data_IF_349751088225
#
_entry.id   IF_349751088225
#
_cell.length_a   1.000
_cell.length_b   1.000
_cell.length_c   1.000
_cell.angle_alpha   90.00
_cell.angle_beta   90.00
_cell.angle_gamma   90.00
#
_symmetry.space_group_name_H-M   'P 1'
#
loop_
_entity.id
_entity.type
_entity.pdbx_description
1 polymer ?
#
# COMPACT_ATOMS: atom_id res chain seq x y z
N UNK A 1 27.42 -5.08 13.75
CA UNK A 1 27.46 -6.66 13.33
C UNK A 1 28.33 -7.62 13.70
N UNK A 2 29.03 -7.32 12.55
CA UNK A 2 30.17 -8.93 12.81
C UNK A 2 30.81 -9.08 13.52
N UNK A 3 31.42 -7.81 14.48
CA UNK A 3 32.63 -8.40 15.97
C UNK A 3 31.27 -9.19 16.79
N UNK A 4 30.71 -8.56 16.52
CA UNK A 4 29.45 -9.50 17.53
C UNK A 4 29.02 -10.47 17.43
N UNK A 5 28.28 -10.63 16.33
CA UNK A 5 28.19 -11.85 15.73
C UNK A 5 29.02 -13.00 16.12
N UNK A 6 31.00 -12.41 15.70
CA UNK A 6 31.85 -13.40 15.76
C UNK A 6 32.20 -13.49 17.62
N UNK A 7 32.36 -12.56 18.43
CA UNK A 7 32.40 -12.85 19.88
C UNK A 7 31.65 -13.70 20.61
N UNK A 8 30.16 -13.52 20.35
CA UNK A 8 29.15 -14.62 20.00
C UNK A 8 28.65 -15.68 20.12
N UNK A 9 29.21 -16.40 19.13
CA UNK A 9 29.02 -17.40 17.92
C UNK A 9 28.85 -18.13 18.76
N UNK A 10 29.12 -18.89 19.97
CA UNK A 10 28.96 -19.94 20.50
C UNK A 10 27.76 -20.24 22.27
N UNK A 11 27.12 -18.79 22.02
CA UNK A 11 26.08 -18.75 22.61
C UNK A 11 25.14 -18.95 22.37
N UNK A 12 23.84 -19.33 22.97
CA UNK A 12 22.53 -19.20 22.41
C UNK A 12 22.49 -17.84 22.19
N UNK A 13 21.19 -17.81 20.71
CA UNK A 13 20.42 -16.87 20.63
C UNK A 13 19.84 -15.73 22.09
N UNK A 14 19.16 -16.11 22.64
CA UNK A 14 18.47 -15.46 24.04
C UNK A 14 19.95 -14.77 24.23
N UNK A 15 21.49 -15.25 24.95
CA UNK A 15 22.54 -14.52 25.60
C UNK A 15 22.95 -13.64 24.64
N UNK A 16 22.98 -13.83 23.25
CA UNK A 16 23.82 -13.04 21.75
C UNK A 16 22.68 -12.20 22.03
N UNK A 17 21.73 -11.68 22.16
CA UNK A 17 21.17 -10.65 22.30
C UNK A 17 20.97 -9.79 23.44
N UNK A 18 21.39 -10.39 24.82
CA UNK A 18 21.29 -9.98 26.18
C UNK A 18 22.73 -9.08 26.15
N UNK A 19 23.71 -9.84 25.61
CA UNK A 19 24.82 -8.90 25.57
C UNK A 19 25.58 -7.96 24.32
N UNK A 20 24.76 -8.24 22.85
CA UNK A 20 24.24 -7.04 22.23
C UNK A 20 23.20 -5.66 22.59
N UNK A 21 22.36 -6.19 23.54
CA UNK A 21 22.09 -5.15 24.28
C UNK A 21 22.67 -4.14 25.49
N UNK A 22 23.37 -4.87 26.12
CA UNK A 22 23.98 -4.11 27.23
C UNK A 22 25.25 -3.24 26.32
N UNK A 23 25.95 -3.68 25.39
CA UNK A 23 26.48 -2.90 24.80
C UNK A 23 26.24 -1.81 24.00
N UNK A 24 24.90 -1.70 23.28
CA UNK A 24 24.02 -1.32 21.99
C UNK A 24 23.53 -0.04 23.35
N UNK A 25 22.60 -0.52 24.54
CA UNK A 25 22.08 0.64 25.53
C UNK A 25 22.27 2.03 25.71
N UNK A 26 23.81 2.10 25.69
CA UNK A 26 24.61 3.46 25.88
C UNK A 26 24.29 4.26 24.31
N UNK A 27 23.41 3.87 23.45
CA UNK A 27 23.05 4.70 22.24
C UNK A 27 21.20 4.74 22.17
N UNK A 28 21.37 6.30 23.02
CA UNK A 28 20.23 7.06 22.77
C UNK A 28 19.53 6.96 21.84
N UNK A 29 20.01 6.82 20.19
CA UNK A 29 19.52 6.68 19.38
C UNK A 29 18.66 5.25 18.94
N UNK A 30 19.37 4.43 19.57
CA UNK A 30 18.81 3.04 19.55
C UNK A 30 17.57 3.17 20.12
N UNK A 31 16.96 3.69 20.70
CA UNK A 31 16.00 3.34 21.57
C UNK A 31 14.59 4.29 20.31
N UNK A 32 13.27 3.87 20.14
CA UNK A 32 12.43 4.43 19.74
C UNK A 32 12.22 5.75 20.12
N UNK A 33 12.06 6.29 21.23
CA UNK A 33 12.11 8.18 22.14
C UNK A 33 13.28 8.70 22.40
N UNK A 34 14.59 7.96 21.63
CA UNK A 34 15.88 8.45 22.42
C UNK A 34 16.33 9.57 21.60
N UNK A 35 15.86 9.71 20.41
CA UNK A 35 16.84 10.83 19.42
C UNK A 35 15.57 11.93 19.80
N UNK A 36 15.89 12.98 19.09
CA UNK A 36 15.39 14.21 19.06
C UNK A 36 14.76 14.56 17.85
N UNK A 37 15.87 14.60 16.68
CA UNK A 37 15.48 14.45 15.44
C UNK A 37 15.48 13.17 14.61
N UNK A 38 14.15 12.83 14.78
CA UNK A 38 14.74 11.00 14.49
C UNK A 38 14.24 11.11 13.02
N UNK A 39 13.98 12.13 11.86
CA UNK A 39 13.80 12.19 10.67
C UNK A 39 15.17 12.14 9.61
N UNK A 40 16.43 12.88 10.75
CA UNK A 40 17.81 12.65 10.41
C UNK A 40 18.58 12.30 11.29
N UNK A 41 17.94 11.08 12.03
CA UNK A 41 18.84 10.15 12.66
C UNK A 41 19.42 8.99 12.26
N UNK A 42 20.91 8.89 11.80
CA UNK A 42 22.01 8.18 11.49
C UNK A 42 22.32 7.00 12.33
N UNK A 43 22.00 6.83 14.02
CA UNK A 43 21.99 6.00 14.62
C UNK A 43 20.54 4.94 14.83
N UNK A 44 19.62 5.51 13.99
CA UNK A 44 18.36 4.56 13.68
C UNK A 44 18.37 3.67 12.88
N UNK A 45 19.28 4.24 11.29
CA UNK A 45 19.80 3.49 10.26
C UNK A 45 20.83 2.58 10.21
N UNK A 46 21.95 3.36 11.40
CA UNK A 46 22.86 3.02 12.18
C UNK A 46 22.51 1.42 13.22
N UNK A 47 21.43 0.80 13.53
CA UNK A 47 21.25 0.32 14.40
C UNK A 47 20.31 -0.95 13.55
N UNK A 48 19.64 -0.68 12.33
CA UNK A 48 19.27 -1.42 11.39
C UNK A 48 20.37 -1.75 10.20
N UNK A 49 21.19 -1.64 10.56
CA UNK A 49 22.24 -2.17 9.46
C UNK A 49 23.47 -3.12 10.27
N UNK A 50 23.22 -2.56 11.97
CA UNK A 50 23.96 -3.54 12.77
C UNK A 50 23.24 -4.43 12.85
N UNK A 51 21.62 -4.58 13.00
CA UNK A 51 20.98 -5.91 13.39
C UNK A 51 21.36 -6.36 12.09
N UNK A 52 20.97 -6.16 10.47
CA UNK A 52 21.14 -7.17 9.40
C UNK A 52 22.65 -7.86 9.49
N UNK A 53 23.58 -7.14 9.90
CA UNK A 53 24.90 -7.66 9.71
C UNK A 53 25.25 -8.90 11.07
N UNK A 54 23.97 -8.82 12.18
CA UNK A 54 23.98 -9.37 13.22
C UNK A 54 23.57 -10.73 12.53
N UNK A 55 21.97 -10.80 11.86
CA UNK A 55 21.33 -12.01 11.53
C UNK A 55 21.74 -12.46 10.08
N UNK A 56 22.66 -12.22 9.17
CA UNK A 56 23.08 -12.38 7.90
C UNK A 56 23.08 -13.98 7.91
N UNK A 57 22.51 -14.76 7.52
CA UNK A 57 23.18 -16.23 7.53
C UNK A 57 22.51 -16.99 8.71
N UNK A 58 21.46 -16.52 9.85
CA UNK A 58 20.99 -17.28 10.70
C UNK A 58 19.32 -17.75 9.88
N UNK A 59 18.72 -18.75 10.89
CA UNK A 59 17.64 -19.24 9.83
C UNK A 59 16.64 -18.64 10.60
N UNK A 60 15.22 -18.88 10.22
CA UNK A 60 13.90 -17.78 10.34
C UNK A 60 13.92 -17.61 11.78
N UNK A 61 13.82 -19.31 12.51
CA UNK A 61 13.56 -19.13 13.71
C UNK A 61 14.27 -18.51 15.09
N UNK A 62 15.81 -18.11 14.62
CA UNK A 62 16.73 -17.22 15.05
C UNK A 62 16.40 -15.64 15.13
N UNK A 63 16.03 -15.58 13.60
CA UNK A 63 16.07 -13.71 13.37
C UNK A 63 14.57 -13.85 13.44
N UNK A 64 13.05 -14.57 13.75
CA UNK A 64 12.11 -14.58 15.04
C UNK A 64 12.37 -13.83 16.34
N UNK A 65 13.48 -14.81 17.22
CA UNK A 65 13.49 -14.42 18.09
C UNK A 65 14.39 -12.83 18.29
N UNK A 66 15.14 -12.52 17.27
CA UNK A 66 15.69 -11.35 17.11
C UNK A 66 14.45 -10.59 17.15
N UNK A 67 13.42 -10.49 16.53
CA UNK A 67 12.27 -9.69 16.24
C UNK A 67 11.21 -9.22 17.97
N UNK A 68 10.96 -10.66 18.16
CA UNK A 68 10.80 -10.42 19.18
C UNK A 68 11.27 -9.52 19.96
N UNK A 69 13.14 -9.88 20.77
CA UNK A 69 13.67 -9.42 21.63
C UNK A 69 13.93 -7.64 21.27
N UNK A 70 13.85 -7.24 20.04
CA UNK A 70 13.68 -5.97 19.69
C UNK A 70 12.66 -5.01 19.62
N UNK A 71 11.39 -5.88 19.72
CA UNK A 71 9.94 -5.84 19.90
C UNK A 71 9.67 -5.52 21.06
N UNK A 72 10.13 -6.21 22.12
CA UNK A 72 9.59 -6.35 23.40
C UNK A 72 10.81 -5.18 24.21
N UNK A 73 11.93 -5.02 23.90
CA UNK A 73 12.96 -3.92 24.18
C UNK A 73 12.47 -2.47 23.75
N UNK A 74 11.94 -2.28 22.69
CA UNK A 74 11.25 -1.67 22.11
C UNK A 74 10.01 -0.58 22.44
N UNK A 75 8.97 -1.46 23.56
CA UNK A 75 8.06 -1.85 23.81
C UNK A 75 7.21 -0.61 22.85
N UNK A 76 7.62 -2.30 21.36
CA UNK A 76 6.99 -1.19 20.08
C UNK A 76 5.17 -2.13 19.97
N UNK A 77 4.98 -3.23 20.89
CA UNK A 77 3.86 -3.55 20.94
C UNK A 77 2.61 -2.92 21.11
N UNK A 78 2.95 -2.41 22.46
CA UNK A 78 2.38 -0.89 23.36
C UNK A 78 1.84 0.29 22.15
N UNK A 79 2.72 0.42 21.94
CA UNK A 79 2.30 1.43 21.46
C UNK A 79 2.01 1.93 19.84
N UNK A 80 2.44 0.66 19.29
CA UNK A 80 1.49 0.13 17.66
C UNK A 80 0.26 0.23 18.41
N UNK A 81 -0.30 -0.64 19.61
CA UNK A 81 -1.54 -0.62 20.15
C UNK A 81 -1.94 0.74 20.10
N UNK A 82 -1.54 1.45 20.78
CA UNK A 82 -2.06 3.30 20.66
C UNK A 82 -2.17 3.77 19.76
N UNK A 83 -1.68 3.60 18.72
CA UNK A 83 -1.48 4.50 17.10
C UNK A 83 -2.85 3.67 16.39
N UNK A 84 -2.86 2.29 16.30
CA UNK A 84 -3.91 1.48 16.10
C UNK A 84 -5.77 1.82 16.13
N UNK A 85 -5.14 1.65 17.58
CA UNK A 85 -6.40 2.03 18.34
C UNK A 85 -6.98 3.37 18.86
N UNK A 86 -6.36 4.19 18.36
CA UNK A 86 -6.70 5.79 18.12
C UNK A 86 -7.32 6.32 17.27
N UNK A 87 -8.00 7.18 16.84
CA UNK A 87 -8.18 7.94 16.05
C UNK A 87 -7.03 8.38 14.95
N UNK A 88 -6.88 8.09 13.50
CA UNK A 88 -5.69 8.16 12.75
C UNK A 88 -5.29 10.01 12.94
N UNK A 89 -4.04 10.28 12.84
CA UNK A 89 -3.63 11.48 12.94
C UNK A 89 -3.64 11.69 14.45
N UNK A 90 -4.16 11.39 15.31
CA UNK A 90 -4.25 11.83 16.77
C UNK A 90 -2.78 12.14 17.88
N UNK A 91 -2.71 10.63 17.08
CA UNK A 91 -0.60 10.50 17.55
C UNK A 91 0.55 10.84 16.61
N UNK A 92 0.50 11.37 16.10
CA UNK A 92 1.33 11.73 14.71
C UNK A 92 2.77 11.67 14.93
N UNK A 93 3.28 12.51 16.30
CA UNK A 93 4.19 11.80 16.41
C UNK A 93 4.95 10.44 16.96
N UNK A 94 3.92 9.97 17.36
CA UNK A 94 4.35 8.23 17.77
C UNK A 94 4.10 7.54 16.38
N UNK A 95 2.87 7.97 15.57
CA UNK A 95 3.43 7.73 14.07
C UNK A 95 4.48 7.26 13.64
N UNK A 96 5.22 8.86 13.13
CA UNK A 96 6.24 9.15 13.03
C UNK A 96 7.36 8.34 13.40
N UNK A 97 7.57 8.14 14.76
CA UNK A 97 8.61 7.11 15.21
C UNK A 97 8.52 5.86 15.12
N UNK A 98 6.97 5.47 14.77
CA UNK A 98 6.84 3.63 14.21
C UNK A 98 7.05 3.50 13.02
N UNK A 99 6.75 4.41 12.27
CA UNK A 99 7.36 4.75 10.88
C UNK A 99 8.68 4.37 10.49
N UNK A 100 9.45 5.17 11.00
CA UNK A 100 10.94 5.46 10.76
C UNK A 100 11.67 4.29 11.45
N UNK A 101 11.28 3.57 12.90
CA UNK A 101 11.79 2.44 13.23
C UNK A 101 11.70 1.13 12.64
N UNK A 102 10.47 1.23 12.08
CA UNK A 102 9.74 -0.17 11.57
C UNK A 102 11.00 0.08 9.77
N UNK A 103 11.16 0.94 9.81
CA UNK A 103 11.53 1.03 8.44
C UNK A 103 12.71 1.42 7.93
N UNK A 104 13.43 2.25 9.36
CA UNK A 104 15.29 1.47 9.31
C UNK A 104 16.08 0.55 10.38
N UNK A 105 15.01 0.50 11.40
CA UNK A 105 15.37 -0.77 11.64
C UNK A 105 15.29 -2.25 11.91
N UNK A 106 13.71 -2.36 11.32
CA UNK A 106 13.69 -3.57 11.10
C UNK A 106 13.26 -3.95 9.48
N UNK A 107 12.60 -3.33 8.43
CA UNK A 107 12.14 -3.28 7.33
C UNK A 107 13.77 -2.33 6.54
N UNK A 108 15.17 -2.66 7.14
CA UNK A 108 16.21 -1.69 6.20
C UNK A 108 16.16 -1.80 4.75
N UNK A 109 16.70 -0.80 3.95
CA UNK A 109 16.14 -0.85 2.28
C UNK A 109 17.11 -2.05 1.95
N UNK A 110 18.16 -2.34 2.89
CA UNK A 110 19.24 -3.08 2.16
C UNK A 110 19.07 -4.76 2.17
N UNK A 111 17.96 -4.94 2.87
CA UNK A 111 17.43 -6.34 3.38
C UNK A 111 17.09 -6.75 1.82
N UNK A 112 17.14 -8.08 1.70
CA UNK A 112 16.80 -8.87 0.15
C UNK A 112 15.09 -9.36 0.59
N UNK A 113 14.46 -9.13 -0.74
CA UNK A 113 12.77 -9.39 -0.49
C UNK A 113 12.20 -10.34 0.47
N UNK A 114 13.06 -11.19 0.48
CA UNK A 114 12.40 -12.60 1.40
C UNK A 114 12.40 -11.87 2.92
N UNK A 115 13.75 -11.53 3.05
CA UNK A 115 13.87 -10.55 5.03
C UNK A 115 12.92 -9.82 5.03
N UNK A 116 12.89 -8.93 3.62
CA UNK A 116 11.45 -7.77 3.96
C UNK A 116 10.08 -8.63 4.32
N UNK A 117 9.83 -9.66 3.58
CA UNK A 117 8.69 -10.25 3.53
C UNK A 117 8.37 -10.56 5.17
N UNK A 118 9.57 -11.57 5.39
CA UNK A 118 9.55 -12.10 6.82
C UNK A 118 9.42 -10.60 8.00
N UNK A 119 9.99 -9.67 7.93
CA UNK A 119 9.86 -8.20 9.10
C UNK A 119 8.72 -7.95 9.19
N UNK A 120 8.12 -7.84 7.82
CA UNK A 120 6.91 -6.91 7.52
C UNK A 120 5.71 -7.93 8.22
N UNK A 121 5.88 -9.33 7.84
CA UNK A 121 4.90 -10.10 8.44
C UNK A 121 5.04 -10.24 9.81
N UNK A 122 5.72 -10.12 10.24
CA UNK A 122 5.99 -10.59 11.72
C UNK A 122 5.58 -8.88 12.22
N UNK A 123 5.70 -8.01 11.19
CA UNK A 123 5.24 -6.46 12.06
C UNK A 123 3.46 -6.44 12.41
N UNK A 124 2.75 -7.00 11.08
CA UNK A 124 1.32 -7.19 11.16
C UNK A 124 0.74 -7.85 11.43
N UNK A 125 1.05 -9.66 11.23
CA UNK A 125 0.29 -10.55 11.67
C UNK A 125 -0.33 -10.77 13.18
N UNK A 126 0.09 -10.06 14.04
CA UNK A 126 -0.24 -9.96 15.24
C UNK A 126 -1.25 -8.96 15.45
N UNK A 127 -2.14 -8.48 14.38
CA UNK A 127 -2.98 -7.73 14.71
C UNK A 127 -3.75 -7.47 13.83
N UNK A 128 -5.26 -7.66 14.42
CA UNK A 128 -6.86 -7.93 13.43
C UNK A 128 -6.33 -6.88 11.72
N UNK A 129 -6.98 -7.46 10.84
CA UNK A 129 -7.00 -7.07 9.98
C UNK A 129 -7.20 -5.29 10.18
N UNK A 130 -8.04 -4.96 10.20
CA UNK A 130 -8.20 -3.03 10.36
C UNK A 130 -6.87 -2.57 10.94
N UNK A 131 -6.34 -3.11 11.81
CA UNK A 131 -5.04 -2.73 12.49
C UNK A 131 -3.82 -3.08 12.02
N UNK A 132 -4.07 -4.63 11.05
CA UNK A 132 -2.84 -4.28 9.96
C UNK A 132 -3.27 -3.05 8.72
N UNK A 133 -4.15 -2.66 8.21
CA UNK A 133 -4.21 -2.11 6.95
C UNK A 133 -3.62 -0.70 7.76
N UNK A 134 -4.41 -0.06 8.86
CA UNK A 134 -3.74 0.77 9.37
C UNK A 134 -1.85 1.25 10.13
N UNK A 135 -1.66 0.09 10.45
CA UNK A 135 -0.11 -0.24 10.46
C UNK A 135 0.61 0.23 9.08
N UNK A 136 -0.11 -0.69 8.48
CA UNK A 136 0.89 -0.90 6.67
C UNK A 136 0.55 0.42 6.06
N UNK A 137 -0.31 1.48 6.19
CA UNK A 137 -0.47 3.09 5.85
C UNK A 137 0.44 4.05 6.61
N UNK A 138 0.64 3.41 8.31
CA UNK A 138 1.69 4.34 9.01
C UNK A 138 2.98 4.06 8.74
N UNK A 139 3.30 2.66 8.07
CA UNK A 139 4.58 2.75 7.52
C UNK A 139 4.66 3.04 5.82
N UNK A 140 4.11 3.19 5.56
CA UNK A 140 4.21 3.02 4.09
C UNK A 140 3.20 3.98 2.64
N UNK A 141 2.64 4.61 3.45
CA UNK A 141 1.36 5.93 3.32
C UNK A 141 1.96 6.85 2.73
N UNK A 142 1.29 7.90 2.49
CA UNK A 142 1.59 9.22 1.77
C UNK A 142 2.01 10.12 3.47
N UNK A 143 3.21 10.81 2.96
CA UNK A 143 3.63 11.56 4.01
C UNK A 143 3.59 13.01 3.92
N UNK A 144 3.83 13.83 4.42
CA UNK A 144 4.28 15.50 4.30
C UNK A 144 5.78 15.60 4.28
N UNK A 145 6.03 16.74 2.55
CA UNK A 145 7.18 16.48 2.09
C UNK A 145 8.03 17.63 3.46
N UNK A 146 7.42 17.99 4.46
CA UNK A 146 8.08 19.55 5.52
C UNK A 146 8.57 18.66 6.72
N UNK A 147 7.71 18.06 6.96
CA UNK A 147 8.26 17.11 8.29
C UNK A 147 8.07 15.70 8.66
N UNK A 148 7.41 14.92 7.66
CA UNK A 148 7.70 13.90 7.36
C UNK A 148 6.08 13.08 8.09
N UNK A 149 5.42 13.64 8.56
CA UNK A 149 4.43 12.95 9.05
C UNK A 149 3.31 12.50 8.13
N UNK A 150 2.90 11.38 8.63
CA UNK A 150 1.54 11.07 7.80
C UNK A 150 0.18 11.36 7.50
N UNK A 151 0.25 11.81 6.41
CA UNK A 151 -0.85 12.46 5.72
C UNK A 151 -1.96 11.69 5.16
N UNK A 152 -2.72 11.28 6.28
CA UNK A 152 -4.37 10.42 6.54
C UNK A 152 -5.24 11.18 5.28
N UNK A 153 -5.02 12.64 5.63
CA UNK A 153 -6.40 13.13 4.49
C UNK A 153 -5.77 13.00 2.77
N UNK A 154 -4.83 13.02 2.60
CA UNK A 154 -4.00 13.02 1.02
C UNK A 154 -4.53 11.84 0.61
N UNK A 155 -5.28 10.96 0.68
CA UNK A 155 -6.10 9.68 0.52
C UNK A 155 -7.58 10.19 -0.21
N UNK A 156 -7.89 11.04 1.27
CA UNK A 156 -9.99 11.47 0.63
C UNK A 156 -9.56 13.05 0.03
N UNK A 157 -8.80 13.81 0.52
CA UNK A 157 -9.33 15.27 -0.02
C UNK A 157 -8.75 15.25 -1.50
N UNK A 158 -7.75 14.68 -2.13
CA UNK A 158 -7.86 15.06 -3.30
C UNK A 158 -6.87 14.29 -4.16
N UNK A 159 -6.33 13.80 -5.28
CA UNK A 159 -5.58 13.21 -5.91
C UNK A 159 -4.41 12.89 -5.50
N UNK A 160 -4.16 11.27 -5.12
CA UNK A 160 -2.59 11.23 -4.41
C UNK A 160 -2.02 10.58 -5.41
N UNK A 161 -0.42 11.56 -5.85
CA UNK A 161 0.68 11.07 -6.91
C UNK A 161 0.95 9.79 -6.80
N UNK A 162 1.47 9.37 -8.23
CA UNK A 162 2.32 8.19 -8.17
C UNK A 162 3.32 7.94 -7.09
N UNK A 163 4.46 8.56 -6.70
CA UNK A 163 5.33 8.49 -5.87
C UNK A 163 4.91 8.54 -4.61
N UNK A 164 4.45 9.01 -3.94
CA UNK A 164 3.54 8.76 -2.56
C UNK A 164 3.08 7.39 -2.16
N UNK A 165 2.65 6.84 -3.41
CA UNK A 165 1.98 5.77 -3.56
C UNK A 165 2.86 4.55 -3.37
N UNK A 166 3.71 4.55 -4.26
CA UNK A 166 4.48 3.45 -4.73
C UNK A 166 5.31 2.18 -3.53
N UNK A 167 5.81 3.21 -2.10
CA UNK A 167 5.97 2.62 -1.52
C UNK A 167 4.87 1.34 -0.75
N UNK A 168 3.75 2.01 -0.65
CA UNK A 168 2.50 1.10 -0.29
C UNK A 168 1.96 0.47 -1.35
N UNK A 169 2.28 0.30 -2.45
CA UNK A 169 2.10 -0.76 -3.38
C UNK A 169 3.13 -1.79 -3.35
N UNK A 170 4.38 -1.50 -3.38
CA UNK A 170 5.26 -2.05 -3.24
C UNK A 170 5.24 -3.21 -1.90
N UNK A 171 5.16 -2.54 -0.72
CA UNK A 171 4.76 -3.76 0.27
C UNK A 171 3.64 -4.41 0.17
N UNK A 172 2.61 -4.07 -0.55
CA UNK A 172 0.73 -4.73 -1.01
C UNK A 172 2.10 -6.03 -1.83
N UNK A 173 2.81 -5.85 -3.12
CA UNK A 173 2.99 -6.09 -3.87
C UNK A 173 3.92 -7.68 -3.23
N UNK A 174 4.79 -7.40 -2.58
CA UNK A 174 5.62 -8.17 -1.44
C UNK A 174 4.58 -8.99 -0.43
N UNK A 175 3.50 -8.89 0.17
CA UNK A 175 2.68 -8.94 0.74
C UNK A 175 2.29 -10.52 -0.36
N UNK A 176 1.88 -9.99 -1.42
CA UNK A 176 1.21 -11.05 -2.42
C UNK A 176 1.97 -12.03 -2.89
N UNK A 177 3.33 -11.60 -2.96
CA UNK A 177 4.06 -12.61 -3.44
C UNK A 177 4.64 -14.39 -2.49
N UNK A 178 5.08 -14.77 -3.09
CA UNK A 178 5.53 -16.38 -2.90
C UNK A 178 6.10 -16.02 -1.93
N UNK A 179 6.92 -15.65 -1.83
CA UNK A 179 8.15 -14.79 -0.74
C UNK A 179 7.12 -14.71 0.91
N UNK A 180 6.46 -14.81 0.62
CA UNK A 180 5.05 -13.78 2.10
C UNK A 180 4.44 -15.53 2.35
N UNK A 181 5.12 -16.20 2.71
CA UNK A 181 4.84 -17.96 2.82
C UNK A 181 3.26 -17.92 3.78
N UNK A 182 3.02 -17.01 4.53
CA UNK A 182 2.30 -16.62 5.50
C UNK A 182 0.61 -15.68 5.26
N UNK A 183 0.96 -15.51 3.70
CA UNK A 183 -0.12 -14.45 3.13
C UNK A 183 -0.72 -15.17 2.34
N UNK A 184 -2.31 -15.45 2.14
CA UNK A 184 -3.36 -15.84 1.28
C UNK A 184 -3.12 -14.70 -0.08
N UNK A 185 -4.04 -14.59 -1.14
CA UNK A 185 -4.17 -13.87 -2.06
C UNK A 185 -5.64 -13.40 -1.20
N UNK A 186 -6.68 -13.74 -0.82
CA UNK A 186 -7.52 -13.35 0.68
C UNK A 186 -7.21 -12.71 1.37
N UNK A 187 -5.97 -12.55 2.29
CA UNK A 187 -5.56 -11.87 2.89
C UNK A 187 -5.21 -10.47 2.79
N UNK A 188 -4.22 -10.66 1.37
CA UNK A 188 -3.55 -9.47 0.82
C UNK A 188 -4.83 -8.38 0.25
N UNK A 189 -6.40 -9.12 -0.72
CA UNK A 189 -7.30 -8.89 -1.14
C UNK A 189 -8.14 -8.11 0.64
N UNK A 190 -8.34 -8.29 1.08
CA UNK A 190 -8.70 -7.84 2.39
C UNK A 190 -8.06 -6.78 3.33
N UNK A 191 -6.93 -6.51 3.19
CA UNK A 191 -5.93 -6.01 3.77
C UNK A 191 -6.26 -4.65 2.42
N UNK A 192 -6.05 -5.05 1.66
CA UNK A 192 -6.30 -3.53 0.56
C UNK A 192 -7.65 -2.97 0.50
N UNK A 193 -8.86 -4.14 1.23
CA UNK A 193 -9.90 -3.83 1.27
C UNK A 193 -10.63 -2.19 2.49
N UNK A 194 -9.54 -3.11 3.54
CA UNK A 194 -9.64 -2.42 4.98
C UNK A 194 -8.70 -1.02 3.91
N UNK A 195 -7.33 -0.98 3.55
CA UNK A 195 -7.15 -0.05 3.74
C UNK A 195 -7.83 1.38 3.13
N UNK A 196 -8.44 0.72 1.68
CA UNK A 196 -9.54 1.62 1.19
C UNK A 196 -10.73 2.41 1.84
N UNK A 197 -10.51 2.04 3.16
CA UNK A 197 -11.88 2.93 4.23
C UNK A 197 -10.94 3.53 5.32
N UNK A 198 -9.71 3.59 5.21
CA UNK A 198 -9.14 4.01 6.53
C UNK A 198 -8.19 5.20 6.22
N UNK A 199 -8.61 6.28 6.54
CA UNK A 199 -9.22 6.43 8.11
C UNK A 199 -10.83 6.67 7.56
N UNK A 200 -11.13 6.92 6.18
CA UNK A 200 -12.17 7.26 5.93
C UNK A 200 -12.36 6.42 4.26
N UNK A 201 -13.65 6.22 3.65
CA UNK A 201 -13.69 5.91 2.60
C UNK A 201 -12.79 7.07 1.19
N UNK A 202 -11.80 5.76 1.05
CA UNK A 202 -10.84 6.41 -0.25
C UNK A 202 -10.98 7.03 -1.43
N UNK A 203 -11.05 8.42 -2.45
CA UNK A 203 -11.49 8.82 -3.57
C UNK A 203 -10.84 7.16 -4.40
N UNK A 204 -11.91 7.04 -4.99
CA UNK A 204 -11.67 5.79 -6.15
C UNK A 204 -10.93 5.96 -6.78
N UNK A 205 -9.90 7.38 -7.07
CA UNK A 205 -9.11 7.66 -8.22
C UNK A 205 -7.74 7.18 -7.70
N UNK A 206 -7.81 7.48 -5.73
CA UNK A 206 -6.51 6.94 -4.95
C UNK A 206 -6.69 5.73 -5.02
N UNK A 207 -8.08 4.95 -4.80
CA UNK A 207 -7.71 3.27 -4.98
C UNK A 207 -7.65 2.42 -6.16
N UNK A 208 -8.18 3.25 -7.44
CA UNK A 208 -7.57 2.70 -8.65
C UNK A 208 -6.02 2.92 -8.66
N UNK A 209 -5.37 4.06 -8.66
CA UNK A 209 -3.78 4.08 -8.49
C UNK A 209 -3.07 3.34 -7.96
N UNK A 210 -3.32 2.78 -6.55
CA UNK A 210 -3.18 1.72 -5.56
C UNK A 210 -2.89 0.16 -6.88
N UNK A 211 -4.29 -0.06 -6.77
CA UNK A 211 -4.40 -1.32 -7.98
C UNK A 211 -3.29 -1.29 -8.97
N UNK A 212 -3.44 -0.33 -9.43
CA UNK A 212 -2.81 -0.17 -10.75
C UNK A 212 -1.22 -0.31 -10.77
N UNK A 213 -0.83 0.52 -9.72
CA UNK A 213 1.24 0.08 -8.87
C UNK A 213 0.68 -1.41 -8.31
N UNK A 214 -0.03 -1.78 -7.86
CA UNK A 214 0.04 -2.87 -6.89
C UNK A 214 0.38 -4.29 -8.24
N UNK A 215 -0.04 -3.81 -8.98
CA UNK A 215 0.30 -5.24 -10.54
C UNK A 215 -0.98 -5.56 -10.53
N UNK A 216 -0.61 -6.16 -12.11
CA UNK A 216 -1.89 -7.01 -12.54
C UNK A 216 -2.60 -8.48 -12.02
N UNK A 217 -1.91 -8.98 -10.89
CA UNK A 217 -2.47 -10.72 -10.27
C UNK A 217 -3.19 -9.56 -9.70
N UNK A 218 -2.29 -8.92 -8.75
CA UNK A 218 -3.54 -8.37 -6.92
C UNK A 218 -4.95 -6.93 -7.79
N UNK A 219 -4.67 -6.17 -8.90
CA UNK A 219 -5.72 -5.70 -9.32
C UNK A 219 -6.54 -6.39 -10.02
N UNK A 220 -6.25 -7.67 -10.61
CA UNK A 220 -7.41 -8.46 -11.22
C UNK A 220 -8.01 -9.31 -10.03
N UNK A 221 -7.21 -9.94 -9.19
CA UNK A 221 -8.05 -11.01 -8.02
C UNK A 221 -8.72 -9.95 -7.44
N UNK A 222 -8.43 -8.71 -7.03
CA UNK A 222 -8.98 -7.11 -6.14
C UNK A 222 -10.45 -7.19 -7.32
N UNK A 223 -10.14 -6.76 -8.34
CA UNK A 223 -11.59 -6.92 -9.25
C UNK A 223 -12.58 -8.19 -9.11
N UNK A 224 -11.66 -9.24 -9.18
CA UNK A 224 -12.80 -10.31 -9.32
C UNK A 224 -13.23 -10.91 -7.93
N UNK A 225 -13.04 -10.56 -6.89
CA UNK A 225 -13.34 -10.83 -5.63
C UNK A 225 -14.79 -9.58 -5.96
N UNK A 226 -14.71 -8.60 -6.59
CA UNK A 226 -15.77 -7.64 -6.14
C UNK A 226 -17.05 -8.12 -7.09
N UNK A 227 -16.25 -8.51 -8.90
CA UNK A 227 -17.29 -9.20 -9.41
C UNK A 227 -18.44 -10.87 -9.13
N UNK A 228 -17.48 -11.76 -8.00
CA UNK A 228 -18.36 -12.81 -7.75
C UNK A 228 -19.13 -12.59 -6.82
N UNK A 229 -18.66 -11.24 -5.33
CA UNK A 229 -19.41 -11.24 -4.70
C UNK A 229 -20.97 -10.06 -5.58
N UNK A 230 -20.82 -9.60 -6.61
CA UNK A 230 -22.25 -9.31 -7.55
C UNK A 230 -22.28 -7.80 -7.19
N UNK A 231 -21.17 -7.12 -6.60
CA UNK A 231 -20.62 -6.00 -6.24
C UNK A 231 -20.61 -5.03 -8.14
N UNK A 232 -21.66 -5.21 -8.90
CA UNK A 232 -21.39 -4.75 -10.05
C UNK A 232 -20.59 -2.87 -10.46
N UNK A 233 -21.41 -2.35 -9.57
CA UNK A 233 -21.88 -1.03 -9.21
C UNK A 233 -20.21 -0.26 -8.76
N UNK A 234 -19.77 -0.73 -7.59
CA UNK A 234 -18.58 0.07 -7.44
C UNK A 234 -17.67 -1.16 -8.10
N UNK A 235 -17.40 -2.08 -8.95
CA UNK A 235 -16.74 -2.26 -9.92
C UNK A 235 -16.65 -1.57 -11.19
N UNK A 236 -17.33 -1.06 -11.65
CA UNK A 236 -17.65 -0.20 -12.39
C UNK A 236 -16.90 0.95 -12.26
N UNK A 237 -17.30 1.66 -11.37
CA UNK A 237 -16.72 3.13 -10.70
C UNK A 237 -15.03 2.55 -10.39
N UNK A 238 -14.28 1.52 -9.92
CA UNK A 238 -13.09 1.32 -10.07
C UNK A 238 -12.42 1.02 -11.45
N UNK A 239 -13.13 0.15 -12.64
CA UNK A 239 -12.53 0.24 -13.82
C UNK A 239 -12.54 1.91 -14.45
N UNK A 240 -13.38 2.69 -14.13
CA UNK A 240 -13.59 4.02 -15.05
C UNK A 240 -12.31 5.27 -14.16
N UNK A 241 -12.64 4.45 -13.23
CA UNK A 241 -11.25 5.25 -12.29
C UNK A 241 -9.77 5.44 -12.43
N UNK A 242 -9.77 3.45 -13.24
CA UNK A 242 -8.73 2.67 -13.65
C UNK A 242 -8.16 3.74 -14.86
N UNK A 243 -9.03 3.94 -15.91
CA UNK A 243 -8.95 4.39 -17.01
C UNK A 243 -8.51 6.37 -17.09
N UNK A 244 -9.27 6.42 -16.22
CA UNK A 244 -9.03 8.26 -15.72
C UNK A 244 -7.40 8.03 -15.20
N UNK A 245 -6.68 7.11 -14.61
CA UNK A 245 -5.47 7.02 -13.71
C UNK A 245 -4.72 6.49 -14.95
N UNK A 246 -4.87 5.82 -15.83
CA UNK A 246 -4.51 5.71 -17.12
C UNK A 246 -3.94 6.67 -17.85
N UNK A 247 -4.87 7.51 -17.82
CA UNK A 247 -4.60 8.71 -18.76
C UNK A 247 -4.00 9.88 -18.27
N UNK A 248 -4.30 10.10 -16.64
CA UNK A 248 -3.24 11.01 -16.32
C UNK A 248 -1.86 10.67 -15.71
N UNK A 249 -1.57 9.59 -15.55
CA UNK A 249 -0.55 9.28 -15.19
C UNK A 249 0.21 8.27 -16.22
N UNK A 250 -0.44 8.39 -17.83
CA UNK A 250 0.11 8.21 -18.72
C UNK A 250 0.53 6.43 -18.72
N UNK A 251 -0.32 5.86 -18.44
CA UNK A 251 -0.42 4.60 -18.64
C UNK A 251 -1.29 3.73 -19.67
N UNK A 252 -1.05 2.89 -20.33
CA UNK A 252 -1.40 2.17 -21.49
C UNK A 252 -2.66 1.49 -21.00
N UNK A 253 -4.12 2.40 -22.39
CA UNK A 253 -4.74 2.34 -21.77
C UNK A 253 -5.48 0.51 -22.11
N UNK A 254 -4.64 0.01 -22.97
CA UNK A 254 -4.56 -1.53 -23.50
C UNK A 254 -5.14 -2.01 -21.87
N UNK A 255 -4.26 -1.75 -21.25
CA UNK A 255 -3.98 -2.75 -19.85
C UNK A 255 -5.07 -2.39 -18.65
N UNK A 256 -6.16 -1.52 -18.66
CA UNK A 256 -7.55 -1.11 -18.19
C UNK A 256 -8.62 -2.08 -19.06
N UNK A 257 -8.30 -2.06 -20.28
CA UNK A 257 -9.53 -2.40 -21.23
C UNK A 257 -9.12 -4.23 -20.98
N UNK A 258 -8.32 -4.61 -21.07
CA UNK A 258 -7.72 -6.32 -20.77
C UNK A 258 -7.94 -6.51 -19.67
N UNK A 259 -7.97 -5.94 -18.13
CA UNK A 259 -8.44 -6.01 -16.69
C UNK A 259 -9.88 -6.00 -17.34
N UNK A 260 -10.62 -4.90 -17.27
CA UNK A 260 -12.05 -5.81 -17.60
C UNK A 260 -12.56 -6.31 -18.43
N UNK A 261 -11.97 -7.03 -19.52
CA UNK A 261 -12.77 -8.07 -20.36
C UNK A 261 -12.08 -9.23 -19.10
N UNK A 262 -10.82 -9.70 -18.65
CA UNK A 262 -10.31 -10.71 -17.41
C UNK A 262 -11.64 -10.90 -16.52
N UNK A 263 -12.54 -9.92 -16.26
CA UNK A 263 -13.03 -9.39 -14.90
C UNK A 263 -14.07 -9.78 -15.61
N UNK A 264 -14.68 -9.32 -17.09
CA UNK A 264 -16.50 -9.90 -17.46
C UNK A 264 -16.01 -11.33 -17.42
N UNK A 265 -15.00 -11.75 -17.68
CA UNK A 265 -15.05 -13.81 -17.76
C UNK A 265 -15.32 -14.43 -16.37
N UNK A 266 -15.46 -13.72 -15.27
CA UNK A 266 -15.47 -14.10 -13.94
C UNK A 266 -16.92 -14.44 -13.83
N UNK A 267 -17.39 -13.43 -14.32
CA UNK A 267 -19.23 -13.51 -14.38
C UNK A 267 -19.86 -14.79 -14.92
N UNK A 268 -20.89 -15.05 -14.40
CA UNK A 268 -21.19 -16.67 -14.46
C UNK A 268 -22.24 -16.58 -15.25
N UNK A 269 -23.23 -15.58 -15.35
CA UNK A 269 -24.05 -15.64 -16.10
C UNK A 269 -23.85 -14.27 -17.15
N UNK A 270 -24.52 -14.09 -18.68
CA UNK A 270 -24.60 -13.28 -19.41
C UNK A 270 -24.93 -12.09 -18.92
N UNK A 271 -26.41 -12.43 -17.70
CA UNK A 271 -27.05 -11.13 -17.77
C UNK A 271 -25.99 -10.27 -16.93
N UNK A 272 -25.79 -11.32 -15.83
CA UNK A 272 -24.55 -10.22 -15.03
C UNK A 272 -23.27 -9.54 -15.67
N UNK A 273 -22.80 -10.08 -16.67
CA UNK A 273 -22.05 -9.00 -17.81
C UNK A 273 -23.21 -8.05 -18.33
N UNK A 274 -23.85 -8.38 -18.66
CA UNK A 274 -24.18 -7.14 -19.58
C UNK A 274 -24.78 -5.96 -18.64
N UNK A 275 -25.00 -6.73 -17.10
CA UNK A 275 -25.72 -5.56 -16.28
C UNK A 275 -24.11 -4.58 -16.16
N UNK A 276 -23.21 -5.32 -15.72
CA UNK A 276 -21.62 -4.49 -15.64
C UNK A 276 -21.47 -3.87 -16.50
N UNK A 277 -21.57 -4.16 -18.13
CA UNK A 277 -21.17 -3.06 -18.68
C UNK A 277 -22.10 -2.01 -18.76
N UNK A 278 -23.46 -2.17 -18.61
CA UNK A 278 -24.20 -1.22 -18.55
C UNK A 278 -24.00 -0.48 -17.47
N UNK A 279 -23.51 -0.87 -15.89
CA UNK A 279 -22.74 0.17 -15.15
C UNK A 279 -22.02 0.93 -15.41
N UNK A 280 -21.31 0.30 -16.32
CA UNK A 280 -20.04 0.96 -16.82
C UNK A 280 -19.92 2.11 -17.82
N UNK A 281 -20.97 2.29 -18.59
CA UNK A 281 -21.57 2.95 -19.36
C UNK A 281 -21.93 4.23 -18.22
N UNK A 282 -22.99 3.65 -17.78
CA UNK A 282 -23.78 4.32 -17.05
C UNK A 282 -22.66 5.47 -15.62
N UNK A 283 -22.14 4.66 -15.36
CA UNK A 283 -20.91 5.27 -14.32
C UNK A 283 -20.04 6.29 -15.43
N UNK A 284 -19.20 6.17 -16.57
CA UNK A 284 -18.83 7.59 -17.23
C UNK A 284 -19.56 8.50 -17.67
N UNK A 285 -20.71 8.39 -18.02
CA UNK A 285 -21.64 9.50 -17.96
C UNK A 285 -21.81 9.94 -16.28
N UNK A 286 -22.38 9.60 -15.39
CA UNK A 286 -22.50 10.20 -14.59
C UNK A 286 -21.33 10.85 -13.55
N UNK A 287 -20.33 10.05 -13.70
CA UNK A 287 -18.67 10.77 -13.66
C UNK A 287 -18.29 12.22 -13.91
N UNK A 288 -18.87 11.99 -15.96
CA UNK A 288 -19.24 13.18 -16.47
C UNK A 288 -19.40 14.32 -16.14
N UNK A 289 -20.85 13.91 -16.14
CA UNK A 289 -21.67 14.78 -15.40
C UNK A 289 -21.66 15.79 -14.31
N UNK A 290 -21.19 14.86 -13.17
CA UNK A 290 -20.61 15.45 -12.01
C UNK A 290 -19.52 16.32 -11.63
N UNK A 291 -18.12 15.98 -12.69
CA UNK A 291 -17.44 16.96 -12.90
C UNK A 291 -17.71 18.54 -13.50
N UNK A 292 -18.74 17.86 -14.69
CA UNK A 292 -19.32 18.99 -15.77
C UNK A 292 -19.92 19.99 -14.59
N UNK A 293 -20.65 19.77 -13.76
CA UNK A 293 -21.23 20.52 -12.96
C UNK A 293 -20.13 21.27 -11.96
N UNK A 294 -19.22 20.55 -11.77
CA UNK A 294 -18.15 21.14 -10.73
C UNK A 294 -17.47 22.37 -11.42
N UNK A 295 -17.89 21.78 -12.85
CA UNK A 295 -16.54 23.31 -13.69
C UNK A 295 -17.62 24.24 -13.52
N UNK A 296 -19.19 23.62 -14.09
CA UNK A 296 -19.94 24.99 -13.82
C UNK A 296 -20.03 26.01 -12.44
N UNK A 297 -20.35 25.37 -11.82
CA UNK A 297 -20.45 25.94 -10.50
C UNK A 297 -19.66 27.19 -9.83
N UNK A 298 -18.43 27.19 -10.70
CA UNK A 298 -17.45 28.15 -10.65
C UNK A 298 -17.03 28.48 -9.27
N UNK A 299 -16.20 28.26 -8.88
CA UNK A 299 -14.91 28.47 -7.89
C UNK A 299 -13.84 28.92 -8.18
N UNK A 300 -13.32 30.17 -8.00
CA UNK A 300 -12.69 31.11 -8.87
C UNK A 300 -11.17 30.61 -8.49
N UNK A 301 -11.04 29.63 -7.23
CA UNK A 301 -9.64 28.97 -6.79
C UNK A 301 -9.67 27.64 -8.22
N UNK A 302 -10.32 26.62 -8.05
CA UNK A 302 -10.43 25.63 -8.71
C UNK A 302 -10.71 25.18 -10.00
N UNK A 303 -11.46 26.45 -10.77
CA UNK A 303 -11.95 26.27 -12.24
C UNK A 303 -10.99 25.34 -12.99
N UNK A 304 -9.57 26.03 -12.95
CA UNK A 304 -8.45 25.32 -13.76
C UNK A 304 -8.37 23.64 -13.46
N UNK A 305 -8.16 23.75 -11.95
CA UNK A 305 -8.35 22.18 -11.87
C UNK A 305 -9.36 21.50 -12.69
N UNK A 306 -10.82 21.57 -12.32
CA UNK A 306 -11.97 21.24 -12.36
C UNK A 306 -11.67 20.62 -13.85
N UNK A 307 -11.77 21.92 -14.76
CA UNK A 307 -11.34 21.58 -16.09
C UNK A 307 -10.75 20.30 -16.60
N UNK A 308 -9.28 20.39 -16.00
CA UNK A 308 -8.30 20.06 -16.41
C UNK A 308 -8.90 18.18 -16.29
N UNK A 309 -9.37 18.06 -14.98
CA UNK A 309 -10.13 17.02 -14.89
C UNK A 309 -11.39 16.06 -15.75
N UNK A 310 -12.10 17.06 -16.01
CA UNK A 310 -13.56 17.22 -16.91
C UNK A 310 -12.16 16.28 -18.09
N UNK A 311 -11.25 17.24 -18.85
CA UNK A 311 -10.55 17.14 -20.06
C UNK A 311 -10.07 15.40 -20.01
N UNK A 312 -9.39 14.92 -18.60
CA UNK A 312 -8.85 13.73 -18.65
C UNK A 312 -9.72 12.83 -18.78
N UNK A 313 -11.04 12.88 -18.19
CA UNK A 313 -11.98 12.15 -17.95
C UNK A 313 -12.50 12.10 -19.57
N UNK A 314 -13.02 13.15 -20.28
CA UNK A 314 -13.45 12.62 -21.84
C UNK A 314 -12.41 11.66 -22.83
N UNK A 315 -11.30 12.51 -22.15
CA UNK A 315 -9.75 11.94 -22.93
C UNK A 315 -9.96 10.13 -22.35
N UNK A 316 -10.21 10.12 -21.44
CA UNK A 316 -10.04 8.53 -20.80
C UNK A 316 -11.10 7.89 -21.27
N UNK A 317 -12.02 8.48 -21.38
CA UNK A 317 -13.47 7.45 -22.05
C UNK A 317 -13.32 7.25 -23.75
N UNK A 318 -12.76 8.13 -24.28
CA UNK A 318 -12.46 8.18 -25.92
C UNK A 318 -11.64 7.05 -25.77
N UNK A 319 -10.67 7.07 -25.15
CA UNK A 319 -8.92 6.30 -25.68
C UNK A 319 -9.68 5.34 -24.78
N UNK A 320 -10.71 4.51 -24.07
CA UNK A 320 -11.09 2.66 -23.56
C UNK A 320 -11.62 2.39 -24.18
N UNK A 321 -12.80 3.51 -25.23
CA UNK A 321 -13.89 3.14 -26.06
C UNK A 321 -13.25 2.82 -27.09
N UNK A 322 -12.13 3.53 -27.72
CA UNK A 322 -11.33 3.05 -28.98
C UNK A 322 -10.42 1.84 -28.84
N UNK A 323 -10.03 1.41 -27.73
CA UNK A 323 -9.52 0.13 -27.50
C UNK A 323 -10.40 -0.93 -27.59
N UNK A 324 -11.51 -0.77 -26.88
CA UNK A 324 -12.65 -2.01 -26.80
C UNK A 324 -12.75 -2.07 -28.26
N UNK A 325 -13.10 -1.23 -29.31
CA UNK A 325 -13.43 -1.16 -30.65
C UNK A 325 -11.96 -1.89 -31.37
N UNK A 326 -11.03 -1.55 -31.21
CA UNK A 326 -9.38 -2.45 -31.47
C UNK A 326 -9.66 -3.40 -31.39
N UNK A 327 -10.08 -4.01 -30.35
CA UNK A 327 -10.13 -5.60 -29.38
C UNK A 327 -11.41 -6.33 -30.33
N UNK A 328 -12.46 -5.40 -30.61
CA UNK A 328 -13.73 -6.07 -31.25
C UNK A 328 -13.66 -6.67 -32.25
N UNK A 329 -12.73 -5.51 -33.13
CA UNK A 329 -12.78 -5.72 -34.90
C UNK A 329 -11.40 -6.72 -34.84
N UNK A 330 -10.07 -6.14 -34.22
CA UNK A 330 -9.48 -7.60 -33.93
C UNK A 330 -9.56 -8.99 -33.97
N UNK A 331 -10.56 -9.45 -33.40
CA UNK A 331 -10.58 -10.63 -32.85
C UNK A 331 -11.83 -11.48 -33.76
N UNK A 332 -12.51 -10.53 -34.77
CA UNK A 332 -12.67 -11.05 -36.07
C UNK A 332 -12.12 -11.13 -37.30
N UNK A 333 -10.80 -11.00 -37.20
CA UNK A 333 -9.47 -11.64 -38.37
C UNK A 333 -8.81 -12.95 -37.77
N UNK A 334 -9.56 -13.19 -37.29
CA UNK A 334 -8.79 -15.17 -36.75
C UNK A 334 -9.61 -16.04 -36.45
N UNK A 335 -10.96 -16.01 -37.39
CA UNK A 335 -11.98 -17.24 -37.44
C UNK A 335 -11.95 -17.43 -39.09
#
# INVERSE_FOLDING_TARGET
>A
GLLLKRCTLLLPTRDRLKYVHKVLSGVACFKLTGCASPLHCLGLQCYGVFLQMLTVGWDELECHRVFNFVWELSNLGRKVQTVVSSKPGTARRLELRIRLFCRAVLLSPRSNRSDFAFWLTRILKPWPMVNQARLLYIIFGPVSSLDGHVVWQKMIEGPTDETSLKGLADAVKLLYGTEAREWTADDVISLVDELSVVPQEWLMENNARLLLLSGNSICFTFLASKAVNGRAVELARLVVFMALVCKKDRYCMDRAVKMMQEVCKVFSSPWERKNFLQCLESTFAHTFMDMLQAVLAGERNEENSNFLNLFHLVKAQASFHKEILYLAMGNNSST
#
